data_IF_998100849961
#
_entry.id   IF_998100849961
#
_cell.length_a   1.000
_cell.length_b   1.000
_cell.length_c   1.000
_cell.angle_alpha   90.00
_cell.angle_beta   90.00
_cell.angle_gamma   90.00
#
_symmetry.space_group_name_H-M   'P 1'
#
loop_
_entity.id
_entity.type
_entity.pdbx_description
1 polymer ?
#
# COMPACT_ATOMS: atom_id res chain seq x y z
N UNK A 1 -46.52 -70.82 -1.45
CA UNK A 1 -45.51 -70.18 -2.09
C UNK A 1 -46.68 -69.33 -2.80
N UNK A 2 -46.59 -67.75 -2.73
CA UNK A 2 -47.39 -67.30 -2.36
C UNK A 2 -47.56 -65.91 -2.99
N UNK A 3 -48.85 -65.98 -3.13
CA UNK A 3 -49.82 -64.40 -3.68
C UNK A 3 -48.52 -62.98 -3.41
N UNK A 4 -47.95 -62.83 -2.48
CA UNK A 4 -46.70 -62.19 -2.52
C UNK A 4 -45.57 -61.77 -3.68
N UNK A 5 -45.21 -62.96 -3.85
CA UNK A 5 -44.45 -63.47 -4.77
C UNK A 5 -45.33 -62.90 -6.36
N UNK A 6 -45.97 -63.25 -6.84
CA UNK A 6 -46.76 -62.75 -7.74
C UNK A 6 -47.13 -61.09 -8.01
N UNK A 7 -47.68 -60.91 -7.02
CA UNK A 7 -47.83 -59.43 -6.94
C UNK A 7 -46.38 -58.30 -6.84
N UNK A 8 -45.33 -58.99 -6.37
CA UNK A 8 -44.20 -58.14 -6.39
C UNK A 8 -43.71 -58.69 -8.27
N UNK A 9 -44.10 -59.56 -8.71
CA UNK A 9 -43.67 -59.67 -10.18
C UNK A 9 -44.10 -58.90 -10.99
N UNK A 10 -45.40 -58.95 -10.55
CA UNK A 10 -46.61 -57.77 -11.40
C UNK A 10 -46.42 -56.21 -11.03
N UNK A 11 -45.78 -56.08 -9.64
CA UNK A 11 -45.29 -54.73 -10.02
C UNK A 11 -43.86 -54.09 -10.37
N UNK A 12 -43.00 -55.21 -10.42
CA UNK A 12 -41.87 -55.32 -11.30
C UNK A 12 -42.25 -55.23 -12.61
N UNK A 13 -42.86 -55.81 -13.16
CA UNK A 13 -43.08 -55.85 -14.56
C UNK A 13 -43.73 -54.43 -15.03
N UNK A 14 -44.65 -54.03 -14.09
CA UNK A 14 -45.37 -52.51 -13.87
C UNK A 14 -44.36 -51.56 -14.07
N UNK A 15 -43.02 -51.42 -13.39
CA UNK A 15 -42.40 -50.51 -13.15
C UNK A 15 -41.46 -50.96 -14.63
N UNK A 16 -41.17 -51.65 -15.04
CA UNK A 16 -40.37 -52.30 -16.00
C UNK A 16 -40.95 -51.11 -17.12
N UNK A 17 -42.07 -51.80 -17.30
CA UNK A 17 -42.83 -50.68 -18.18
C UNK A 17 -43.27 -49.41 -18.29
N UNK A 18 -43.10 -48.95 -17.63
CA UNK A 18 -43.24 -47.42 -17.09
C UNK A 18 -41.81 -46.98 -17.38
N UNK A 19 -40.73 -47.21 -16.36
CA UNK A 19 -39.48 -46.95 -16.96
C UNK A 19 -39.02 -46.60 -18.23
N UNK A 20 -39.60 -48.19 -19.18
CA UNK A 20 -39.47 -48.26 -20.52
C UNK A 20 -40.06 -47.04 -21.26
N UNK A 21 -41.71 -46.65 -20.84
CA UNK A 21 -42.47 -45.48 -21.74
C UNK A 21 -41.70 -44.08 -21.59
N UNK A 22 -40.76 -44.13 -20.21
CA UNK A 22 -40.35 -42.58 -19.62
C UNK A 22 -39.00 -42.76 -20.59
N UNK A 23 -38.47 -43.25 -20.75
CA UNK A 23 -36.98 -43.91 -21.58
C UNK A 23 -37.52 -42.89 -22.59
N UNK A 24 -38.58 -43.23 -23.10
CA UNK A 24 -38.81 -43.08 -24.56
C UNK A 24 -39.14 -41.78 -24.89
N UNK A 25 -40.12 -41.26 -23.84
CA UNK A 25 -40.46 -39.55 -23.93
C UNK A 25 -39.49 -38.58 -23.60
N UNK A 26 -38.55 -39.18 -23.09
CA UNK A 26 -37.23 -38.58 -22.03
C UNK A 26 -36.14 -38.53 -23.74
N UNK A 27 -36.17 -39.49 -24.57
CA UNK A 27 -35.21 -39.45 -25.88
C UNK A 27 -36.12 -39.16 -26.61
N UNK A 28 -37.33 -38.65 -27.00
CA UNK A 28 -37.73 -37.53 -28.04
C UNK A 28 -37.86 -36.22 -27.12
N UNK A 29 -38.14 -35.89 -25.93
CA UNK A 29 -38.13 -34.83 -25.52
C UNK A 29 -36.36 -34.07 -25.76
N UNK A 30 -35.27 -34.74 -25.82
CA UNK A 30 -34.30 -34.34 -26.27
C UNK A 30 -34.14 -33.99 -27.77
N UNK A 31 -34.49 -34.93 -27.77
CA UNK A 31 -34.35 -34.67 -29.62
C UNK A 31 -35.49 -33.46 -30.41
N UNK A 32 -36.62 -33.25 -29.57
CA UNK A 32 -37.12 -31.87 -29.93
C UNK A 32 -36.39 -30.71 -29.50
N UNK A 33 -35.73 -30.73 -28.60
CA UNK A 33 -35.10 -29.31 -27.49
C UNK A 33 -33.85 -29.60 -28.73
N UNK A 34 -32.56 -30.68 -29.21
CA UNK A 34 -31.65 -30.59 -29.73
C UNK A 34 -32.24 -29.99 -31.31
N UNK A 35 -33.48 -30.25 -31.96
CA UNK A 35 -33.96 -29.57 -32.84
C UNK A 35 -34.21 -27.52 -32.49
N UNK A 36 -34.71 -27.35 -31.30
CA UNK A 36 -34.95 -26.43 -31.37
C UNK A 36 -33.86 -25.61 -31.03
N UNK A 37 -32.59 -25.96 -30.76
CA UNK A 37 -31.31 -25.57 -30.34
C UNK A 37 -30.84 -25.25 -31.92
N UNK A 38 -30.88 -25.74 -32.70
CA UNK A 38 -30.21 -26.16 -33.85
C UNK A 38 -30.91 -24.61 -34.78
N UNK A 39 -32.51 -24.85 -34.66
CA UNK A 39 -33.13 -23.23 -35.56
C UNK A 39 -32.58 -22.11 -34.85
N UNK A 40 -32.42 -22.21 -33.61
CA UNK A 40 -32.23 -21.16 -33.16
C UNK A 40 -30.95 -20.37 -33.63
N UNK A 41 -29.56 -21.18 -33.11
CA UNK A 41 -28.53 -21.22 -33.70
C UNK A 41 -28.93 -20.72 -35.63
N UNK A 42 -29.39 -21.52 -36.18
CA UNK A 42 -29.29 -21.01 -37.67
C UNK A 42 -29.90 -19.23 -37.87
N UNK A 43 -30.99 -19.15 -37.11
CA UNK A 43 -31.94 -17.83 -37.27
C UNK A 43 -30.97 -17.11 -36.35
N UNK A 44 -29.96 -16.66 -35.24
CA UNK A 44 -29.02 -16.30 -34.60
C UNK A 44 -27.86 -15.30 -35.90
N UNK A 45 -27.31 -16.99 -36.53
CA UNK A 45 -26.34 -16.49 -37.68
C UNK A 45 -27.18 -15.82 -38.71
N UNK A 46 -28.21 -15.75 -38.99
CA UNK A 46 -28.88 -15.06 -40.36
C UNK A 46 -29.07 -13.75 -39.80
N UNK A 47 -29.13 -13.74 -38.27
CA UNK A 47 -29.17 -12.29 -37.70
C UNK A 47 -27.58 -11.31 -37.85
N UNK A 48 -27.07 -12.03 -37.95
CA UNK A 48 -25.43 -11.59 -37.23
C UNK A 48 -25.41 -10.74 -38.96
N UNK A 49 -25.27 -11.98 -39.77
CA UNK A 49 -25.34 -12.10 -41.33
C UNK A 49 -25.64 -10.83 -41.26
N UNK A 50 -27.01 -10.13 -41.10
CA UNK A 50 -27.74 -9.05 -41.45
C UNK A 50 -27.13 -7.57 -41.04
N UNK A 51 -26.78 -8.02 -39.62
CA UNK A 51 -25.95 -7.44 -38.46
C UNK A 51 -24.52 -6.81 -39.20
N UNK A 52 -24.15 -7.31 -40.42
CA UNK A 52 -22.75 -7.65 -40.56
C UNK A 52 -22.88 -6.06 -41.99
N UNK A 53 -23.65 -6.42 -42.60
CA UNK A 53 -24.11 -5.47 -44.05
C UNK A 53 -24.92 -4.25 -43.74
N UNK A 54 -25.02 -3.58 -42.65
CA UNK A 54 -25.65 -2.31 -41.88
C UNK A 54 -24.43 -1.81 -41.25
N UNK A 55 -23.67 -2.75 -40.96
CA UNK A 55 -22.38 -1.81 -40.49
C UNK A 55 -21.10 -1.11 -41.42
N UNK A 56 -21.63 0.04 -42.10
CA UNK A 56 -20.84 0.38 -42.85
C UNK A 56 -19.82 2.00 -42.46
N UNK A 57 -18.44 1.34 -42.01
CA UNK A 57 -17.48 1.86 -41.40
C UNK A 57 -17.49 3.74 -41.75
N UNK A 58 -17.87 4.05 -43.17
CA UNK A 58 -18.08 5.38 -43.08
C UNK A 58 -19.13 6.39 -42.40
N UNK A 59 -20.49 5.65 -41.99
CA UNK A 59 -21.49 6.08 -41.67
C UNK A 59 -21.19 6.37 -39.96
N UNK A 60 -20.34 5.09 -39.14
CA UNK A 60 -20.07 5.46 -38.41
C UNK A 60 -19.02 6.94 -37.88
N UNK A 61 -17.87 6.79 -38.96
CA UNK A 61 -17.31 7.93 -38.84
C UNK A 61 -17.70 9.17 -38.95
N UNK A 62 -18.70 9.65 -40.70
CA UNK A 62 -19.67 10.54 -40.06
C UNK A 62 -20.08 10.96 -38.99
N UNK A 63 -20.82 10.07 -38.79
CA UNK A 63 -21.67 9.92 -36.87
C UNK A 63 -20.58 10.56 -36.24
N UNK A 64 -19.46 10.11 -36.10
CA UNK A 64 -18.52 10.57 -35.03
C UNK A 64 -18.16 12.04 -35.00
N UNK A 65 -18.14 12.26 -36.85
CA UNK A 65 -16.91 13.45 -36.67
C UNK A 65 -18.30 14.85 -36.60
N UNK A 66 -19.34 14.01 -37.20
CA UNK A 66 -20.67 15.28 -36.27
C UNK A 66 -20.76 15.27 -34.61
N UNK A 67 -20.42 14.26 -34.06
CA UNK A 67 -20.53 14.47 -32.82
C UNK A 67 -19.42 14.80 -31.87
N UNK A 68 -18.19 15.48 -32.87
CA UNK A 68 -17.00 15.33 -32.40
C UNK A 68 -17.27 17.22 -32.86
N UNK A 69 -17.69 17.80 -33.56
CA UNK A 69 -17.91 18.86 -34.44
C UNK A 69 -19.17 19.40 -33.38
N UNK A 70 -19.64 18.85 -32.91
CA UNK A 70 -21.10 19.46 -32.07
C UNK A 70 -20.91 19.63 -30.41
N UNK A 71 -19.63 19.13 -30.39
CA UNK A 71 -19.28 18.97 -29.22
C UNK A 71 -18.47 20.50 -28.38
N UNK A 72 -19.22 20.90 -27.11
CA UNK A 72 -18.90 22.42 -26.87
C UNK A 72 -17.51 21.98 -26.61
N UNK A 73 -16.84 23.08 -26.55
CA UNK A 73 -15.10 23.11 -26.36
C UNK A 73 -14.63 22.66 -25.40
N UNK A 74 -14.07 21.41 -25.08
CA UNK A 74 -14.02 20.67 -23.65
C UNK A 74 -13.45 21.65 -22.76
N UNK A 75 -14.21 21.88 -21.80
CA UNK A 75 -13.89 22.50 -20.20
C UNK A 75 -12.09 22.18 -20.14
N UNK A 76 -11.65 22.96 -19.88
CA UNK A 76 -9.93 22.91 -19.89
C UNK A 76 -9.74 21.96 -18.94
N UNK A 77 -8.83 21.04 -19.36
CA UNK A 77 -8.85 19.72 -18.68
C UNK A 77 -8.33 19.85 -17.23
N UNK A 78 -8.94 18.88 -16.60
CA UNK A 78 -9.16 18.75 -15.70
C UNK A 78 -7.56 18.85 -15.30
N UNK A 79 -7.00 20.12 -14.45
CA UNK A 79 -5.69 20.15 -14.14
C UNK A 79 -4.68 18.61 -13.57
N UNK A 80 -3.75 18.08 -14.94
CA UNK A 80 -3.12 16.75 -15.06
C UNK A 80 -2.36 16.67 -13.57
N UNK A 81 -2.90 16.71 -12.91
CA UNK A 81 -1.65 16.21 -11.75
C UNK A 81 -0.66 15.47 -12.08
N UNK A 82 0.31 15.99 -11.03
CA UNK A 82 1.76 15.60 -11.27
C UNK A 82 1.84 14.12 -11.70
N UNK A 83 2.45 13.68 -12.55
CA UNK A 83 2.73 12.39 -13.08
C UNK A 83 3.31 11.55 -11.94
N UNK A 84 2.70 9.73 -11.98
CA UNK A 84 3.85 9.32 -11.58
C UNK A 84 4.59 8.89 -11.15
N UNK A 85 5.60 9.54 -12.36
CA UNK A 85 7.42 9.54 -12.37
C UNK A 85 7.69 10.40 -11.41
N UNK A 86 6.93 11.80 -11.35
CA UNK A 86 7.00 13.12 -9.70
C UNK A 86 7.00 12.40 -9.01
N UNK A 87 6.29 11.77 -8.21
CA UNK A 87 5.60 11.03 -7.35
C UNK A 87 6.52 9.86 -7.05
N UNK A 88 7.15 8.85 -7.86
CA UNK A 88 8.35 8.28 -7.44
C UNK A 88 9.49 8.68 -7.31
N UNK A 89 10.12 10.07 -7.68
CA UNK A 89 10.96 10.72 -7.77
C UNK A 89 11.18 11.42 -6.42
N UNK A 90 9.53 12.06 -6.04
CA UNK A 90 9.54 12.51 -4.52
C UNK A 90 9.55 11.13 -3.16
N UNK A 91 9.20 10.20 -3.48
CA UNK A 91 9.25 9.05 -2.62
C UNK A 91 10.31 8.84 -2.70
N UNK A 92 11.35 8.16 -3.50
CA UNK A 92 12.87 7.80 -3.52
C UNK A 92 14.22 8.98 -3.00
N UNK A 93 13.29 10.25 -3.30
CA UNK A 93 14.45 11.29 -2.34
C UNK A 93 14.09 11.27 -0.65
N UNK A 94 12.80 11.30 -0.79
CA UNK A 94 12.38 11.09 0.92
C UNK A 94 13.08 9.67 1.69
N UNK A 95 13.22 8.64 1.11
CA UNK A 95 13.48 7.38 1.42
C UNK A 95 15.35 7.47 1.83
N UNK A 96 15.76 8.63 1.21
CA UNK A 96 17.13 8.81 1.47
C UNK A 96 17.38 9.38 2.52
N UNK A 97 16.83 9.99 2.96
CA UNK A 97 16.99 10.30 4.86
C UNK A 97 17.61 9.51 5.93
N UNK A 98 18.49 9.97 6.45
CA UNK A 98 19.22 9.46 7.74
C UNK A 98 18.75 9.53 8.74
N UNK A 99 18.40 10.78 8.78
CA UNK A 99 17.50 11.58 10.16
C UNK A 99 16.55 11.70 10.29
N UNK A 100 15.42 11.81 11.31
CA UNK A 100 14.27 12.70 11.52
C UNK A 100 14.20 14.11 10.64
N UNK A 101 15.71 14.95 11.09
CA UNK A 101 15.58 16.25 10.31
C UNK A 101 15.53 16.13 9.16
N UNK A 102 16.65 15.16 8.46
CA UNK A 102 16.59 15.21 7.03
C UNK A 102 15.49 14.64 6.43
N UNK A 103 15.01 13.60 7.11
CA UNK A 103 13.51 13.56 6.19
C UNK A 103 12.60 14.75 5.92
N UNK A 104 12.23 15.40 7.30
CA UNK A 104 11.11 16.65 7.31
C UNK A 104 11.97 17.45 6.18
N UNK A 105 13.35 17.48 6.41
CA UNK A 105 13.86 18.95 4.71
C UNK A 105 13.09 18.21 3.98
N UNK A 106 13.63 17.11 3.65
CA UNK A 106 13.42 16.31 2.02
C UNK A 106 12.12 16.63 1.60
N UNK A 107 11.10 16.16 2.76
CA UNK A 107 9.10 16.90 2.55
C UNK A 107 9.15 17.93 2.18
N UNK A 108 9.40 18.82 2.90
CA UNK A 108 9.30 20.23 2.44
C UNK A 108 10.16 20.55 1.10
N UNK A 109 10.93 20.53 0.95
CA UNK A 109 12.04 20.55 -0.71
C UNK A 109 11.33 20.08 -1.43
N UNK A 110 10.78 18.54 -1.43
CA UNK A 110 9.83 17.74 -2.21
C UNK A 110 8.37 18.70 -2.53
N UNK A 111 7.83 19.31 -1.71
CA UNK A 111 6.12 19.65 -2.04
C UNK A 111 6.18 21.15 -2.35
N UNK A 112 7.71 21.60 -1.90
CA UNK A 112 7.76 22.98 -2.68
C UNK A 112 8.05 23.01 -4.02
N UNK A 113 8.13 22.16 -5.13
CA UNK A 113 7.92 21.86 -6.35
C UNK A 113 6.49 21.84 -6.80
N UNK A 114 5.61 21.39 -5.99
CA UNK A 114 3.87 21.35 -6.34
C UNK A 114 3.15 22.43 -6.23
N UNK A 115 3.59 23.22 -4.71
CA UNK A 115 3.10 24.11 -4.09
C UNK A 115 3.71 25.58 -3.75
N UNK A 116 3.08 26.73 -4.08
CA UNK A 116 3.61 27.88 -3.71
C UNK A 116 5.22 27.99 -2.48
N UNK A 117 4.00 27.42 -1.57
CA UNK A 117 4.88 27.96 -0.49
C UNK A 117 4.67 26.29 0.40
N UNK A 118 5.78 25.68 1.60
CA UNK A 118 6.00 24.75 2.17
C UNK A 118 6.25 25.46 3.53
N UNK A 119 5.34 24.93 4.37
CA UNK A 119 6.44 25.03 5.80
C UNK A 119 6.10 24.55 7.15
N UNK A 120 7.16 23.48 7.55
CA UNK A 120 7.00 22.65 8.40
C UNK A 120 6.59 23.27 10.05
N UNK A 121 5.92 22.54 11.07
CA UNK A 121 5.82 23.35 11.96
C UNK A 121 5.47 21.94 13.10
N UNK A 122 6.05 22.30 14.02
CA UNK A 122 6.75 20.81 14.72
C UNK A 122 5.47 21.41 16.33
N UNK A 123 5.28 20.70 16.51
CA UNK A 123 4.05 20.48 17.79
C UNK A 123 4.60 20.65 18.97
N UNK A 124 4.78 21.58 19.63
CA UNK A 124 5.18 21.00 20.75
C UNK A 124 4.26 21.95 22.41
N UNK A 125 3.68 20.90 22.54
CA UNK A 125 2.01 21.28 23.91
C UNK A 125 1.76 21.72 22.96
N UNK A 126 1.23 23.15 23.86
CA UNK A 126 -0.32 23.92 22.94
C UNK A 126 0.09 24.40 22.06
N UNK A 127 1.41 24.59 21.28
CA UNK A 127 2.07 25.38 20.16
C UNK A 127 2.30 24.47 19.27
N UNK A 128 2.22 25.48 17.88
CA UNK A 128 3.02 24.93 16.63
C UNK A 128 4.04 25.79 16.60
N UNK A 129 5.28 25.45 16.46
CA UNK A 129 6.28 26.27 16.10
C UNK A 129 6.96 26.10 14.56
N UNK A 130 7.26 27.27 13.78
CA UNK A 130 7.69 27.04 12.93
C UNK A 130 9.04 26.42 12.67
N UNK A 131 9.87 25.33 11.86
CA UNK A 131 10.90 24.83 11.89
C UNK A 131 11.78 25.25 10.23
N UNK A 132 11.08 24.33 9.35
CA UNK A 132 11.49 24.56 8.17
C UNK A 132 10.44 25.21 6.82
N UNK A 133 11.04 25.76 6.35
CA UNK A 133 10.30 25.76 5.03
C UNK A 133 10.81 26.37 3.71
N UNK A 134 10.05 26.48 2.69
CA UNK A 134 10.10 26.89 1.11
C UNK A 134 9.29 27.85 0.41
N UNK A 135 9.72 28.67 0.01
CA UNK A 135 8.45 29.32 -0.81
C UNK A 135 8.36 30.97 -0.25
N UNK A 136 9.29 31.29 0.71
CA UNK A 136 9.44 32.05 1.62
C UNK A 136 10.98 33.01 1.07
N UNK A 137 11.27 34.17 1.57
CA UNK A 137 11.78 35.01 1.61
C UNK A 137 11.94 36.23 2.51
N UNK A 138 12.85 36.32 3.72
CA UNK A 138 14.34 35.15 3.92
C UNK A 138 13.49 33.56 4.48
N UNK A 139 13.79 32.72 4.32
CA UNK A 139 13.17 31.18 4.64
C UNK A 139 13.67 31.37 5.88
N UNK A 140 14.28 31.94 6.79
CA UNK A 140 14.46 32.10 8.70
C UNK A 140 13.49 32.49 9.30
N UNK A 141 12.72 33.23 8.39
CA UNK A 141 11.51 34.23 9.22
C UNK A 141 10.33 32.82 10.11
N UNK A 142 10.12 31.71 9.16
CA UNK A 142 9.26 30.90 9.71
C UNK A 142 9.79 30.17 11.23
N UNK A 143 11.08 30.33 11.16
CA UNK A 143 11.69 30.18 13.25
C UNK A 143 11.17 30.71 14.14
N UNK A 144 10.70 32.19 13.67
CA UNK A 144 9.97 32.89 14.70
C UNK A 144 8.62 33.16 14.49
N UNK A 145 7.92 32.16 14.21
CA UNK A 145 6.33 31.76 13.59
C UNK A 145 5.86 30.97 14.88
N UNK A 146 5.23 31.36 15.91
CA UNK A 146 4.89 30.45 16.80
C UNK A 146 2.84 30.53 16.65
N UNK A 147 2.45 29.73 16.29
CA UNK A 147 0.75 29.23 16.35
C UNK A 147 0.54 28.84 17.35
N UNK A 148 -0.28 29.07 18.13
CA UNK A 148 -1.41 29.08 19.46
C UNK A 148 -2.13 27.40 18.78
N UNK A 149 -2.62 26.60 19.36
CA UNK A 149 -3.31 25.12 19.13
C UNK A 149 -4.34 25.44 19.62
N UNK A 150 -4.93 26.68 20.40
CA UNK A 150 -6.14 27.13 20.97
C UNK A 150 -6.77 27.78 20.20
N UNK A 151 -5.81 28.58 19.08
CA UNK A 151 -6.93 29.97 18.88
C UNK A 151 -7.20 29.16 17.29
N UNK A 152 -8.06 30.24 16.98
CA UNK A 152 -9.21 29.45 15.70
C UNK A 152 -8.34 29.86 14.25
N UNK A 153 -7.29 28.72 14.12
CA UNK A 153 -6.78 28.41 12.67
C UNK A 153 -6.71 26.97 12.06
N UNK A 154 -6.26 27.03 10.59
CA UNK A 154 -6.34 25.88 10.10
C UNK A 154 -5.27 24.37 10.82
N UNK A 155 -4.41 25.22 11.53
CA UNK A 155 -3.02 23.90 12.38
C UNK A 155 -4.13 23.40 13.50
N UNK A 156 -4.72 24.49 14.24
CA UNK A 156 -6.06 23.89 15.58
C UNK A 156 -7.16 23.13 14.76
N UNK A 157 -7.43 23.47 13.72
CA UNK A 157 -8.26 22.24 13.27
C UNK A 157 -7.86 20.51 13.15
N UNK A 158 -6.48 20.88 12.25
CA UNK A 158 -5.61 19.78 11.88
C UNK A 158 -5.49 18.70 13.31
N UNK A 159 -5.03 19.96 14.44
CA UNK A 159 -4.94 19.18 15.63
C UNK A 159 -6.01 18.55 16.51
N UNK A 160 -7.40 18.88 16.12
CA UNK A 160 -8.28 18.23 16.89
C UNK A 160 -9.00 17.27 15.70
N UNK A 161 -9.01 17.32 14.77
CA UNK A 161 -9.41 16.52 13.63
C UNK A 161 -8.31 14.96 13.31
N UNK A 162 -6.85 15.38 13.06
CA UNK A 162 -6.35 14.39 12.72
C UNK A 162 -6.14 14.16 11.43
N UNK A 163 -6.97 15.01 10.54
CA UNK A 163 -7.18 14.63 9.28
C UNK A 163 -6.49 15.92 8.64
N UNK A 164 -6.11 16.11 7.09
CA UNK A 164 -5.75 17.16 5.99
C UNK A 164 -7.08 18.21 6.15
N UNK A 165 -6.58 19.66 5.80
CA UNK A 165 -7.49 20.34 6.15
C UNK A 165 -7.14 20.85 5.09
N UNK A 166 -7.93 21.32 3.78
CA UNK A 166 -7.99 22.35 2.91
C UNK A 166 -8.80 23.20 2.66
N UNK A 167 -8.66 24.68 2.13
CA UNK A 167 -10.00 25.48 2.41
C UNK A 167 -9.28 27.26 1.69
N UNK A 168 -9.94 27.92 1.50
CA UNK A 168 -9.76 29.09 1.10
C UNK A 168 -9.36 29.88 2.54
N UNK A 169 -8.30 30.84 2.32
CA UNK A 169 -7.76 31.47 3.86
C UNK A 169 -8.72 33.06 4.11
N UNK A 170 -9.28 32.66 3.32
CA UNK A 170 -10.40 34.00 3.60
C UNK A 170 -11.29 33.64 4.99
N UNK A 171 -11.69 32.49 4.67
CA UNK A 171 -12.48 31.74 5.52
C UNK A 171 -11.86 31.52 6.86
N UNK A 172 -10.87 31.55 7.65
CA UNK A 172 -9.58 31.42 8.63
C UNK A 172 -9.15 32.58 8.75
N UNK A 173 -9.84 33.76 9.19
CA UNK A 173 -9.24 35.24 9.25
C UNK A 173 -7.77 35.10 10.67
N UNK A 174 -7.83 34.23 11.65
CA UNK A 174 -6.98 33.73 12.17
C UNK A 174 -5.83 33.06 11.94
N UNK A 175 -6.02 32.13 10.91
CA UNK A 175 -4.86 31.79 10.47
C UNK A 175 -3.93 32.90 9.62
N UNK A 176 -4.46 33.64 8.80
CA UNK A 176 -4.44 34.91 8.06
C UNK A 176 -3.29 35.88 9.27
N UNK A 177 -4.14 35.92 10.41
CA UNK A 177 -3.60 37.05 11.10
C UNK A 177 -1.99 36.04 11.92
N UNK A 178 -2.42 34.65 12.28
CA UNK A 178 -1.03 33.78 13.10
C UNK A 178 0.01 33.78 11.84
N UNK A 179 -0.01 33.51 10.74
CA UNK A 179 0.77 33.25 9.51
C UNK A 179 1.00 34.87 8.97
N UNK A 180 1.25 36.33 9.32
CA UNK A 180 1.32 37.46 8.57
C UNK A 180 2.73 37.75 8.75
N UNK A 181 3.44 36.66 9.28
CA UNK A 181 5.00 37.19 9.43
C UNK A 181 5.23 36.48 7.99
N UNK A 182 4.73 35.27 7.75
CA UNK A 182 4.85 34.78 6.30
C UNK A 182 5.21 35.41 5.08
N UNK A 183 4.26 36.49 5.31
CA UNK A 183 4.39 37.26 4.22
C UNK A 183 3.32 37.07 2.74
N UNK A 184 3.35 37.71 1.69
CA UNK A 184 2.99 37.09 0.59
C UNK A 184 1.18 37.37 1.04
N UNK A 185 0.68 36.88 0.02
CA UNK A 185 -0.42 37.16 -0.48
C UNK A 185 -1.79 35.22 -0.86
N UNK A 186 -1.38 34.94 -0.05
CA UNK A 186 -2.29 33.34 -0.19
C UNK A 186 -3.69 33.18 -0.60
N UNK A 187 -4.06 32.75 -1.91
CA UNK A 187 -5.53 32.74 -1.16
C UNK A 187 -6.05 31.10 -0.67
N UNK A 188 -5.64 29.77 -0.98
CA UNK A 188 -6.26 28.83 -0.74
C UNK A 188 -4.89 28.28 0.22
N UNK A 189 -5.29 27.38 1.04
CA UNK A 189 -4.12 26.92 1.97
C UNK A 189 -4.07 25.22 2.17
N UNK A 190 -3.56 24.22 2.70
CA UNK A 190 -3.72 22.80 2.99
C UNK A 190 -2.76 23.37 3.84
N UNK A 191 -3.46 22.33 5.26
CA UNK A 191 -2.47 21.67 6.34
C UNK A 191 -2.98 20.59 6.74
N UNK A 192 -1.70 19.48 6.41
CA UNK A 192 -1.30 18.06 6.64
C UNK A 192 -0.59 17.29 8.04
N UNK A 193 -1.54 16.68 8.98
CA UNK A 193 -1.03 16.61 9.83
C UNK A 193 0.09 14.72 9.96
N UNK A 194 1.66 15.51 10.52
CA UNK A 194 2.72 14.67 10.63
C UNK A 194 2.30 13.41 11.94
N UNK A 195 1.89 12.56 11.96
CA UNK A 195 1.65 11.69 12.77
C UNK A 195 2.82 10.25 13.37
N UNK A 196 3.47 10.21 13.82
CA UNK A 196 4.27 9.75 14.58
C UNK A 196 3.83 8.89 15.80
N UNK A 197 3.63 7.53 15.64
CA UNK A 197 3.71 6.39 16.98
C UNK A 197 2.02 7.05 17.78
N UNK A 198 1.29 7.60 17.00
CA UNK A 198 -0.19 7.71 16.98
C UNK A 198 -0.24 9.15 17.72
N UNK A 199 0.94 9.69 17.69
CA UNK A 199 1.24 11.69 17.94
C UNK A 199 1.18 12.38 17.18
N UNK A 200 0.10 13.14 17.23
CA UNK A 200 0.50 14.47 16.27
C UNK A 200 2.10 15.15 16.41
N UNK A 201 2.69 15.10 16.17
CA UNK A 201 4.59 15.28 15.91
C UNK A 201 4.25 16.33 14.97
N UNK A 202 3.73 16.94 13.90
CA UNK A 202 4.45 18.30 13.29
C UNK A 202 3.20 18.59 12.31
N UNK A 203 2.80 19.38 11.80
CA UNK A 203 2.03 20.05 10.85
C UNK A 203 2.76 20.22 9.37
N UNK A 204 2.17 19.55 8.48
CA UNK A 204 3.12 20.76 7.17
C UNK A 204 1.96 21.86 6.62
N UNK A 205 2.06 22.77 6.78
CA UNK A 205 1.54 23.81 6.14
C UNK A 205 2.09 24.06 5.00
N UNK A 206 0.98 24.21 3.92
CA UNK A 206 1.23 24.77 2.54
C UNK A 206 0.15 26.08 2.18
N UNK A 207 0.69 26.90 1.43
CA UNK A 207 -0.37 27.97 0.90
C UNK A 207 0.57 28.23 -0.64
N UNK A 208 -1.06 28.96 -1.43
CA UNK A 208 -0.70 29.20 -3.38
C UNK A 208 -1.60 30.60 -3.05
N UNK A 209 -0.79 31.22 -4.31
CA UNK A 209 -1.94 32.42 -4.48
C UNK A 209 -3.24 32.04 -5.28
N UNK A 210 -3.29 30.91 -5.53
CA UNK A 210 -4.86 30.69 -6.49
C UNK A 210 -5.59 30.48 -5.49
N UNK A 211 -6.82 29.85 -6.26
CA UNK A 211 -7.69 30.49 -5.16
C UNK A 211 -8.27 28.78 -4.69
N UNK A 212 -7.60 28.18 -5.53
CA UNK A 212 -8.13 26.50 -4.26
C UNK A 212 -6.36 25.95 -4.64
N UNK A 213 -6.81 25.29 -3.75
CA UNK A 213 -5.58 24.14 -3.91
C UNK A 213 -5.74 23.28 -4.96
N UNK A 214 -5.19 22.71 -5.85
CA UNK A 214 -5.87 21.68 -6.53
C UNK A 214 -5.62 20.28 -5.89
N UNK A 215 -6.90 19.70 -6.40
CA UNK A 215 -7.23 18.22 -5.76
C UNK A 215 -5.90 17.33 -5.94
N UNK A 216 -5.33 17.21 -6.90
CA UNK A 216 -4.65 15.64 -7.06
C UNK A 216 -3.15 16.36 -6.37
N UNK A 217 -2.79 17.66 -6.33
CA UNK A 217 -1.51 18.18 -5.48
C UNK A 217 -2.16 17.88 -4.66
N UNK A 218 -3.21 18.02 -3.65
CA UNK A 218 -3.73 17.89 -2.04
C UNK A 218 -3.13 16.69 -2.00
N UNK A 219 -4.18 15.92 -2.50
CA UNK A 219 -3.97 14.40 -2.67
C UNK A 219 -2.26 13.63 -2.33
N UNK A 220 -1.44 14.21 -3.29
CA UNK A 220 -0.03 13.70 -3.45
C UNK A 220 0.62 14.30 -2.28
N UNK A 221 0.45 15.30 -1.91
CA UNK A 221 1.31 16.21 -0.92
C UNK A 221 0.85 15.21 0.48
N UNK A 222 -0.42 14.70 0.56
CA UNK A 222 -0.97 14.30 1.79
C UNK A 222 0.07 12.78 1.63
N UNK A 223 -0.26 11.82 0.66
CA UNK A 223 0.69 10.65 0.26
C UNK A 223 1.73 10.91 1.00
N UNK A 224 2.45 12.22 0.32
CA UNK A 224 4.30 12.48 0.71
C UNK A 224 4.22 12.55 2.60
N UNK A 225 3.70 13.07 3.05
CA UNK A 225 3.62 13.50 4.24
C UNK A 225 3.34 11.92 5.29
N UNK A 226 2.23 10.89 4.74
CA UNK A 226 1.98 9.84 4.94
C UNK A 226 3.09 9.05 5.11
N UNK A 227 4.07 9.08 4.04
CA UNK A 227 4.94 8.14 3.66
C UNK A 227 6.07 8.61 4.47
N UNK A 228 6.17 9.80 4.56
CA UNK A 228 7.55 10.46 5.74
C UNK A 228 7.51 10.31 6.92
N UNK A 229 6.19 10.04 7.08
CA UNK A 229 5.81 9.28 8.46
C UNK A 229 6.58 7.99 8.72
N UNK A 230 6.00 7.33 8.03
CA UNK A 230 6.22 6.11 7.94
C UNK A 230 8.35 5.47 7.66
N UNK A 231 8.66 6.57 7.16
CA UNK A 231 10.37 6.08 6.80
C UNK A 231 10.68 6.71 8.32
N UNK A 232 10.03 8.07 8.68
CA UNK A 232 10.67 8.12 10.42
C UNK A 232 10.08 7.22 11.46
N UNK A 233 9.21 6.77 11.27
CA UNK A 233 8.61 5.42 12.03
C UNK A 233 9.71 4.24 12.28
N UNK A 234 10.15 3.44 10.68
CA UNK A 234 11.61 3.10 10.17
C UNK A 234 12.64 3.07 11.12
N UNK A 235 13.12 4.57 10.87
CA UNK A 235 14.51 5.02 11.16
C UNK A 235 14.27 4.98 12.80
N UNK A 236 13.42 5.36 13.49
CA UNK A 236 12.85 4.85 15.00
C UNK A 236 12.97 3.80 15.59
N UNK A 237 13.03 2.86 14.34
CA UNK A 237 13.36 1.13 14.99
C UNK A 237 14.26 0.01 14.97
N UNK A 238 15.22 1.33 13.82
CA UNK A 238 16.74 0.65 13.72
C UNK A 238 17.25 0.57 15.55
N UNK A 239 17.78 -0.19 15.95
CA UNK A 239 18.76 -0.37 16.75
C UNK A 239 19.55 0.86 16.67
N UNK A 240 19.15 1.57 18.00
CA UNK A 240 20.50 2.69 18.14
C UNK A 240 21.88 1.87 18.28
N UNK A 241 22.16 1.99 17.06
CA UNK A 241 24.13 1.59 17.07
C UNK A 241 24.36 2.57 17.80
N UNK A 242 25.06 2.35 19.15
CA UNK A 242 26.12 3.56 19.65
C UNK A 242 27.01 4.55 19.01
N UNK A 243 26.21 5.71 18.63
CA UNK A 243 26.77 6.97 17.85
C UNK A 243 27.96 7.02 18.65
N UNK A 244 29.31 6.30 17.82
CA UNK A 244 30.67 6.84 18.62
C UNK A 244 30.47 8.14 19.15
N UNK A 245 30.93 8.84 20.35
CA UNK A 245 30.83 9.77 20.68
C UNK A 245 31.62 11.01 20.08
N UNK A 246 31.08 11.91 19.88
CA UNK A 246 32.78 12.99 18.98
C UNK A 246 33.09 13.25 19.54
N UNK A 247 34.31 12.55 19.16
CA UNK A 247 35.60 13.18 19.88
C UNK A 247 35.60 14.41 20.25
N UNK A 248 36.22 14.65 21.25
CA UNK A 248 36.80 15.95 21.93
C UNK A 248 37.34 17.04 20.88
N UNK A 249 37.26 18.37 20.60
CA UNK A 249 37.86 19.06 20.25
C UNK A 249 39.29 19.20 20.72
N UNK A 250 40.71 19.21 20.37
CA UNK A 250 42.00 19.81 21.26
C UNK A 250 41.91 20.30 21.78
N UNK A 251 42.35 20.60 23.82
CA UNK A 251 42.40 21.79 24.18
C UNK A 251 43.71 21.98 24.28
N UNK A 252 43.63 23.57 23.92
CA UNK A 252 44.90 24.57 24.12
C UNK A 252 45.71 24.13 25.11
N UNK A 253 47.16 24.47 24.66
CA UNK A 253 48.34 23.64 26.10
C UNK A 253 47.96 25.03 27.23
N UNK A 254 48.26 24.73 28.57
CA UNK A 254 48.27 25.70 29.50
C UNK A 254 49.24 26.65 29.86
N UNK A 255 49.49 27.67 29.70
CA UNK A 255 50.28 28.49 30.01
C UNK A 255 50.70 28.62 31.41
N UNK A 256 51.74 28.49 32.61
CA UNK A 256 52.37 27.53 33.82
C UNK A 256 51.64 28.03 35.21
N UNK A 257 51.38 28.23 35.94
CA UNK A 257 50.40 28.26 37.52
C UNK A 257 51.33 28.95 38.24
N UNK A 258 50.97 30.02 39.46
CA UNK A 258 51.73 30.25 40.40
C UNK A 258 50.81 29.78 41.51
N UNK A 259 51.34 28.68 42.27
CA UNK A 259 51.27 28.12 43.72
C UNK A 259 51.07 28.57 44.71
N UNK A 260 50.92 28.23 46.17
CA UNK A 260 50.64 26.85 46.33
C UNK A 260 49.54 27.26 47.56
N UNK A 261 49.13 26.13 48.14
CA UNK A 261 48.84 25.20 49.39
C UNK A 261 48.27 23.79 49.44
N UNK A 262 49.20 22.85 49.56
CA UNK A 262 49.50 21.95 50.94
C UNK A 262 48.36 21.28 51.17
N UNK A 263 48.67 19.70 50.50
CA UNK A 263 48.89 18.98 51.21
C UNK A 263 48.33 17.44 51.80
N UNK A 264 47.91 15.92 51.21
CA UNK A 264 49.04 15.24 51.48
C UNK A 264 49.06 13.88 51.00
N UNK A 265 49.77 13.33 50.64
CA UNK A 265 49.75 11.96 49.88
C UNK A 265 50.13 10.52 51.36
N UNK A 266 50.09 9.77 50.33
CA UNK A 266 50.42 8.80 49.56
C UNK A 266 49.94 7.44 49.59
N UNK A 267 49.42 6.49 48.28
CA UNK A 267 49.85 4.89 48.14
C UNK A 267 49.38 3.54 48.83
N UNK A 268 49.53 2.64 47.94
CA UNK A 268 49.74 2.31 46.11
C UNK A 268 49.35 1.12 45.83
N UNK A 269 49.59 0.62 44.59
CA UNK A 269 49.71 -0.86 44.09
C UNK A 269 48.60 -1.63 43.67
N UNK A 270 48.43 -2.45 42.47
CA UNK A 270 49.56 -3.37 41.61
C UNK A 270 48.80 -3.50 40.12
N UNK A 271 49.11 -3.46 39.15
CA UNK A 271 50.24 -3.86 38.52
C UNK A 271 49.67 -5.04 37.72
N UNK A 272 49.90 -5.17 36.25
CA UNK A 272 50.18 -6.61 35.62
C UNK A 272 48.73 -6.59 34.08
N UNK A 273 49.06 -5.42 33.07
CA UNK A 273 49.86 -6.63 31.93
C UNK A 273 48.97 -6.74 30.56
N UNK A 274 49.24 -6.86 29.31
CA UNK A 274 49.93 -6.89 28.90
C UNK A 274 49.78 -6.83 27.27
N UNK A 275 50.80 -5.14 26.86
CA UNK A 275 51.15 -5.66 25.82
C UNK A 275 50.27 -5.79 24.13
N UNK A 276 50.90 -4.55 23.35
CA UNK A 276 51.54 -4.65 21.58
C UNK A 276 50.69 -5.21 20.69
N UNK A 277 49.91 -4.50 20.11
CA UNK A 277 49.73 -3.55 19.08
C UNK A 277 50.15 -4.85 17.59
N UNK A 278 49.66 -4.33 16.33
CA UNK A 278 49.91 -4.28 15.07
C UNK A 278 49.43 -3.28 14.35
N UNK A 279 50.15 -2.61 13.94
CA UNK A 279 49.99 -1.09 13.08
C UNK A 279 49.14 -1.81 11.62
N UNK A 280 48.38 -0.33 11.63
CA UNK A 280 47.68 -0.05 10.26
C UNK A 280 48.67 0.64 9.01
N UNK A 281 49.20 -0.42 7.87
CA UNK A 281 50.11 0.05 6.60
C UNK A 281 49.95 -1.15 5.84
N UNK A 282 49.34 -0.92 4.98
CA UNK A 282 49.88 -1.18 3.69
C UNK A 282 48.93 -1.90 2.48
N UNK A 283 49.29 -1.24 1.29
CA UNK A 283 48.86 -1.66 -0.50
C UNK A 283 47.39 -1.46 -0.46
N UNK A 284 46.69 -0.63 -0.89
CA UNK A 284 46.37 -0.34 -2.54
C UNK A 284 46.75 -1.72 -3.58
N UNK A 285 46.67 -2.28 -3.88
CA UNK A 285 46.34 -2.94 -5.46
C UNK A 285 45.24 -3.98 -5.31
N UNK A 286 44.75 -3.79 -6.52
CA UNK A 286 44.16 -4.64 -7.18
C UNK A 286 42.49 -4.91 -7.52
N UNK A 287 42.28 -4.49 -8.58
CA UNK A 287 41.30 -4.54 -9.85
C UNK A 287 41.50 -5.86 -10.41
N UNK A 288 40.26 -6.80 -10.46
CA UNK A 288 40.14 -7.41 -11.46
C UNK A 288 39.56 -7.52 -12.64
N UNK A 289 40.24 -6.94 -13.82
CA UNK A 289 39.30 -7.04 -15.11
C UNK A 289 39.60 -8.66 -15.65
N UNK A 290 38.37 -9.54 -16.13
CA UNK A 290 37.75 -9.96 -17.04
C UNK A 290 38.35 -11.04 -17.18
N UNK A 291 37.84 -12.36 -17.32
CA UNK A 291 38.02 -13.80 -18.29
C UNK A 291 36.86 -14.35 -17.72
N UNK A 292 35.53 -15.05 -18.32
CA UNK A 292 35.56 -15.83 -19.76
C UNK A 292 33.96 -15.50 -20.26
N UNK A 293 33.89 -15.51 -21.23
CA UNK A 293 32.37 -15.26 -22.16
C UNK A 293 31.65 -16.55 -21.59
N UNK A 294 30.74 -16.62 -20.90
CA UNK A 294 30.01 -18.00 -20.83
C UNK A 294 28.79 -17.90 -22.51
N UNK A 295 28.85 -18.81 -23.19
CA UNK A 295 28.35 -19.39 -24.20
C UNK A 295 27.17 -19.42 -23.97
N UNK A 296 26.28 -18.75 -24.85
CA UNK A 296 24.44 -19.29 -24.55
C UNK A 296 24.38 -20.08 -24.55
N UNK A 297 23.29 -21.33 -23.62
CA UNK A 297 22.99 -22.42 -23.54
C UNK A 297 21.76 -22.55 -24.58
N UNK A 298 21.72 -23.26 -25.28
CA UNK A 298 20.97 -23.52 -26.28
C UNK A 298 19.09 -23.85 -25.54
N UNK A 299 18.19 -23.18 -26.20
CA UNK A 299 16.89 -23.37 -25.80
C UNK A 299 16.89 -24.78 -25.29
N UNK A 300 16.07 -24.99 -23.59
CA UNK A 300 15.43 -26.07 -23.36
C UNK A 300 14.25 -26.18 -24.20
N UNK A 301 13.64 -27.88 -24.79
CA UNK A 301 12.60 -27.90 -25.72
C UNK A 301 11.37 -27.27 -24.26
N UNK A 302 10.58 -26.74 -24.35
CA UNK A 302 9.15 -26.38 -23.51
C UNK A 302 8.69 -27.71 -22.81
N UNK A 303 8.57 -27.83 -21.90
CA UNK A 303 8.12 -28.76 -21.02
C UNK A 303 6.58 -29.00 -21.74
N UNK A 304 6.17 -30.17 -21.65
CA UNK A 304 4.35 -30.63 -22.07
C UNK A 304 3.99 -29.84 -21.11
N UNK A 305 3.02 -29.51 -22.55
CA UNK A 305 1.37 -28.81 -21.93
C UNK A 305 1.28 -29.68 -20.90
N UNK A 306 1.27 -28.81 -19.46
CA UNK A 306 0.38 -29.37 -18.45
C UNK A 306 -1.63 -29.36 -19.32
N UNK A 307 -2.69 -30.18 -18.40
CA UNK A 307 -3.60 -30.47 -19.18
C UNK A 307 -4.36 -29.02 -19.16
N UNK A 308 -4.50 -28.25 -20.40
CA UNK A 308 -4.79 -26.75 -20.61
C UNK A 308 -6.56 -26.94 -19.71
N UNK A 309 -6.52 -26.49 -18.50
CA UNK A 309 -7.86 -26.38 -17.92
C UNK A 309 -8.86 -25.87 -18.76
N UNK A 310 -10.28 -25.94 -18.71
CA UNK A 310 -11.27 -25.53 -19.42
C UNK A 310 -11.12 -24.26 -18.89
N UNK A 311 -11.61 -23.38 -20.20
CA UNK A 311 -12.47 -22.02 -19.52
C UNK A 311 -12.94 -21.89 -18.46
N UNK A 312 -14.04 -22.86 -18.41
CA UNK A 312 -15.04 -22.67 -16.86
C UNK A 312 -14.10 -23.22 -15.66
N UNK A 313 -13.06 -24.28 -16.21
CA UNK A 313 -12.78 -24.84 -14.69
C UNK A 313 -11.71 -23.47 -14.35
N UNK A 314 -10.91 -22.75 -15.19
CA UNK A 314 -9.82 -21.18 -15.15
C UNK A 314 -10.85 -20.47 -14.56
N UNK A 315 -11.67 -20.12 -14.61
CA UNK A 315 -13.14 -19.65 -14.01
C UNK A 315 -13.18 -19.43 -12.68
N UNK A 316 -13.40 -21.27 -12.39
CA UNK A 316 -14.00 -21.63 -11.18
C UNK A 316 -12.34 -21.06 -9.92
N UNK A 317 -11.09 -21.84 -10.68
CA UNK A 317 -10.32 -21.08 -10.22
C UNK A 317 -10.01 -19.96 -9.88
N UNK A 318 -10.24 -18.92 -10.56
CA UNK A 318 -10.00 -17.64 -9.97
C UNK A 318 -10.54 -17.51 -9.39
N UNK A 319 -12.33 -17.52 -9.37
CA UNK A 319 -13.15 -17.34 -8.58
C UNK A 319 -12.58 -17.81 -6.80
N UNK A 320 -12.30 -18.74 -7.32
CA UNK A 320 -11.86 -19.90 -5.75
C UNK A 320 -11.05 -18.54 -4.79
N UNK A 321 -10.12 -18.64 -5.66
CA UNK A 321 -8.86 -17.62 -4.94
C UNK A 321 -9.50 -15.97 -4.66
N UNK A 322 -10.40 -15.44 -5.95
CA UNK A 322 -10.65 -14.59 -5.45
C UNK A 322 -11.83 -14.18 -3.75
N UNK A 323 -12.19 -15.46 -4.02
CA UNK A 323 -13.34 -15.61 -2.36
C UNK A 323 -12.32 -15.99 -1.21
N UNK A 324 -11.51 -16.80 -1.32
CA UNK A 324 -10.40 -17.01 -0.11
C UNK A 324 -9.58 -15.87 0.00
N UNK A 325 -9.48 -14.78 -0.77
CA UNK A 325 -8.61 -13.83 -0.46
C UNK A 325 -9.71 -12.76 0.44
N UNK A 326 -10.92 -12.80 -0.28
CA UNK A 326 -12.27 -11.78 0.26
C UNK A 326 -12.27 -12.75 1.94
N UNK A 327 -12.41 -13.51 2.34
CA UNK A 327 -12.98 -14.11 3.78
C UNK A 327 -11.70 -13.99 4.52
N UNK A 328 -10.58 -14.06 3.95
CA UNK A 328 -9.29 -14.14 4.87
C UNK A 328 -9.30 -12.95 5.07
N UNK A 329 -9.04 -11.60 4.72
CA UNK A 329 -9.16 -10.29 4.77
C UNK A 329 -10.27 -9.96 5.57
N UNK A 330 -11.05 -10.36 5.47
CA UNK A 330 -12.67 -10.17 6.59
C UNK A 330 -11.77 -10.46 8.01
N UNK A 331 -11.57 -11.91 8.26
CA UNK A 331 -10.92 -12.33 9.46
C UNK A 331 -9.58 -11.45 9.74
N UNK A 332 -8.98 -11.01 9.01
CA UNK A 332 -7.41 -9.71 9.27
C UNK A 332 -8.42 -8.63 9.43
N UNK A 333 -9.21 -7.57 9.31
CA UNK A 333 -9.84 -6.67 9.48
C UNK A 333 -10.53 -6.61 10.81
N UNK A 334 -11.21 -7.78 11.33
CA UNK A 334 -12.05 -7.64 12.66
C UNK A 334 -10.89 -8.37 13.68
N UNK A 335 -9.85 -8.96 13.19
CA UNK A 335 -8.84 -9.81 14.41
C UNK A 335 -7.64 -8.72 14.21
N UNK A 336 -6.95 -7.78 13.97
CA UNK A 336 -5.82 -7.28 13.58
C UNK A 336 -5.22 -7.38 14.69
N UNK A 337 -5.60 -7.02 16.07
CA UNK A 337 -4.53 -7.40 17.21
C UNK A 337 -4.12 -8.77 17.46
N UNK A 338 -5.52 -9.79 16.82
CA UNK A 338 -4.79 -11.06 17.69
C UNK A 338 -3.61 -11.51 16.43
N UNK A 339 -4.32 -11.41 15.14
CA UNK A 339 -3.65 -11.58 13.96
C UNK A 339 -2.20 -11.21 14.75
N UNK A 340 -1.66 -10.33 14.93
CA UNK A 340 -0.07 -9.56 15.01
C UNK A 340 0.25 -10.25 16.34
N UNK A 341 -0.66 -10.61 17.44
CA UNK A 341 0.15 -11.22 18.14
C UNK A 341 0.79 -12.64 17.72
N UNK A 342 0.01 -13.24 16.99
CA UNK A 342 -0.39 -14.84 16.54
C UNK A 342 0.87 -14.69 15.82
N UNK A 343 1.18 -13.27 14.95
CA UNK A 343 2.58 -13.54 13.96
C UNK A 343 3.94 -13.48 15.17
N UNK A 344 3.50 -12.70 16.17
CA UNK A 344 4.62 -12.65 17.02
C UNK A 344 5.21 -14.05 17.93
N UNK A 345 3.95 -14.45 18.64
CA UNK A 345 3.99 -15.67 18.96
C UNK A 345 3.94 -16.96 18.30
N UNK A 346 3.69 -17.21 16.97
CA UNK A 346 3.89 -17.73 15.85
C UNK A 346 2.59 -19.06 16.55
N UNK A 347 1.45 -18.52 16.94
CA UNK A 347 0.35 -19.52 17.45
C UNK A 347 -1.01 -18.77 16.48
N UNK A 348 -1.13 -18.28 15.31
CA UNK A 348 -2.63 -17.78 14.39
C UNK A 348 -3.67 -18.70 14.52
N UNK A 349 -3.44 -19.81 14.45
CA UNK A 349 -4.09 -21.05 14.52
C UNK A 349 -4.89 -21.26 15.79
N UNK A 350 -4.33 -20.93 16.40
CA UNK A 350 -4.76 -21.12 18.22
C UNK A 350 -5.87 -20.61 18.60
N UNK A 351 -5.08 -19.09 18.27
CA UNK A 351 -5.98 -17.60 18.43
C UNK A 351 -7.01 -17.21 17.66
N UNK A 352 -6.97 -17.58 16.27
CA UNK A 352 -8.05 -17.18 15.70
C UNK A 352 -8.45 -18.88 15.09
N UNK A 353 -9.03 -19.87 15.80
CA UNK A 353 -9.66 -20.77 15.38
C UNK A 353 -11.22 -21.02 14.84
N UNK A 354 -11.89 -20.14 15.92
CA UNK A 354 -13.39 -20.14 15.31
C UNK A 354 -13.70 -19.16 14.33
N UNK A 355 -12.86 -18.40 13.78
CA UNK A 355 -12.57 -17.25 12.89
C UNK A 355 -12.05 -17.99 11.69
N UNK A 356 -11.05 -19.14 11.69
CA UNK A 356 -10.79 -19.21 10.43
C UNK A 356 -11.38 -20.63 10.07
N UNK A 357 -12.19 -21.57 11.05
CA UNK A 357 -13.20 -22.06 10.95
C UNK A 357 -14.06 -22.07 10.32
N UNK A 358 -14.94 -20.70 10.73
CA UNK A 358 -15.83 -20.36 10.16
C UNK A 358 -15.56 -19.96 8.64
N UNK A 359 -14.63 -19.19 8.58
CA UNK A 359 -13.93 -18.58 6.97
C UNK A 359 -13.68 -19.74 6.19
N UNK A 360 -13.25 -20.87 6.75
CA UNK A 360 -13.57 -22.57 5.67
C UNK A 360 -14.36 -23.09 5.59
N UNK A 361 -15.50 -23.01 6.67
CA UNK A 361 -17.07 -23.07 6.14
C UNK A 361 -17.53 -22.25 5.16
N UNK A 362 -17.02 -20.91 5.26
CA UNK A 362 -17.84 -19.83 4.18
C UNK A 362 -17.39 -20.36 2.48
N UNK A 363 -15.92 -20.78 2.56
CA UNK A 363 -15.55 -21.07 1.60
C UNK A 363 -15.83 -22.39 0.67
N UNK A 364 -16.08 -23.50 2.17
CA UNK A 364 -16.37 -24.60 1.56
C UNK A 364 -17.74 -24.81 1.08
N UNK A 365 -18.60 -24.01 1.29
CA UNK A 365 -20.08 -23.62 0.47
C UNK A 365 -20.30 -22.45 -0.62
N UNK A 366 -19.32 -22.32 -0.80
CA UNK A 366 -19.22 -21.21 -1.89
C UNK A 366 -18.40 -21.86 -3.08
N UNK A 367 -17.63 -22.73 -3.00
CA UNK A 367 -16.66 -23.32 -4.08
C UNK A 367 -16.71 -24.52 -4.05
N UNK A 368 -16.93 -25.02 -5.63
CA UNK A 368 -17.58 -26.30 -5.90
C UNK A 368 -15.87 -27.25 -5.45
N UNK A 369 -16.79 -28.49 -5.38
CA UNK A 369 -16.25 -29.76 -4.73
C UNK A 369 -14.97 -30.08 -5.34
N UNK A 370 -14.50 -30.29 -6.65
CA UNK A 370 -13.63 -30.56 -7.57
C UNK A 370 -12.51 -29.42 -7.55
N UNK A 371 -12.79 -28.17 -7.35
CA UNK A 371 -11.45 -27.06 -7.20
C UNK A 371 -11.29 -27.33 -5.59
N UNK A 372 -11.81 -27.78 -4.67
CA UNK A 372 -11.10 -27.80 -3.13
C UNK A 372 -10.96 -28.83 -3.35
N UNK A 373 -11.10 -29.93 -3.90
CA UNK A 373 -9.81 -31.29 -3.88
C UNK A 373 -8.86 -31.03 -4.23
N UNK A 374 -8.72 -30.57 -5.55
CA UNK A 374 -7.38 -30.04 -6.23
C UNK A 374 -6.35 -28.80 -5.97
N UNK A 375 -6.95 -28.13 -4.49
CA UNK A 375 -6.05 -27.05 -4.52
C UNK A 375 -6.85 -26.65 -2.84
N UNK A 376 -5.84 -25.86 -2.20
CA UNK A 376 -5.94 -25.31 -0.98
C UNK A 376 -5.85 -24.07 -1.16
N UNK A 377 -6.51 -22.93 -1.59
CA UNK A 377 -6.48 -21.57 -1.89
C UNK A 377 -7.00 -20.74 -0.36
N UNK A 378 -7.58 -21.42 0.31
CA UNK A 378 -7.92 -21.19 1.19
C UNK A 378 -6.91 -20.91 2.10
N UNK A 379 -5.49 -21.85 2.65
CA UNK A 379 -5.06 -22.25 2.75
C UNK A 379 -3.29 -21.10 2.63
N UNK A 380 -3.38 -21.11 0.99
CA UNK A 380 -2.51 -20.25 0.55
C UNK A 380 -2.77 -18.72 0.94
N UNK A 381 -3.89 -18.48 0.86
CA UNK A 381 -4.35 -17.00 1.45
C UNK A 381 -4.44 -16.62 3.05
N UNK A 382 -4.62 -17.78 4.14
CA UNK A 382 -3.89 -17.73 5.53
C UNK A 382 -2.93 -17.58 5.38
N UNK A 383 -1.63 -18.30 4.56
CA UNK A 383 -0.73 -17.79 5.08
C UNK A 383 0.03 -16.43 4.72
N UNK A 384 -0.85 -15.88 3.00
CA UNK A 384 -0.25 -14.67 2.39
C UNK A 384 -0.77 -13.62 3.48
N UNK A 385 -2.09 -13.82 3.66
CA UNK A 385 -2.61 -12.47 4.74
C UNK A 385 -2.32 -12.77 5.87
N UNK A 386 -2.43 -13.94 6.97
CA UNK A 386 -3.01 -13.78 8.06
C UNK A 386 -1.33 -13.81 8.79
N UNK A 387 -0.50 -15.32 8.17
CA UNK A 387 0.56 -15.24 8.32
C UNK A 387 2.03 -14.24 7.67
N UNK A 388 1.29 -13.08 6.93
CA UNK A 388 2.04 -12.21 6.38
C UNK A 388 3.47 -12.94 5.18
N UNK A 389 3.18 -14.12 4.91
CA UNK A 389 3.64 -14.82 4.19
C UNK A 389 4.97 -16.12 4.58
N UNK A 390 5.00 -15.94 5.99
CA UNK A 390 5.71 -17.16 6.73
C UNK A 390 4.50 -18.12 6.77
N UNK A 391 4.91 -19.01 6.81
CA UNK A 391 4.34 -20.30 7.09
C UNK A 391 3.95 -21.02 8.44
N UNK A 392 5.18 -20.94 9.09
CA UNK A 392 5.59 -20.92 10.21
C UNK A 392 4.91 -19.91 11.28
N UNK A 393 4.14 -18.86 11.01
CA UNK A 393 4.19 -17.89 12.04
C UNK A 393 2.43 -18.49 12.21
N UNK A 394 1.64 -19.43 11.25
CA UNK A 394 0.17 -19.74 11.64
C UNK A 394 0.05 -20.87 12.93
N UNK A 395 1.81 -21.53 13.27
CA UNK A 395 1.40 -22.06 14.38
C UNK A 395 1.68 -23.69 13.77
N UNK A 396 1.32 -24.63 14.82
CA UNK A 396 0.82 -26.06 14.71
C UNK A 396 -0.77 -26.22 14.34
N UNK A 397 -1.04 -26.80 13.81
CA UNK A 397 -3.00 -27.11 13.23
C UNK A 397 -3.13 -28.03 14.12
#
# INVERSE_FOLDING_TARGET
MTLQEDLKAKALGLISQQMANWVVDIQRQIGEHQGNLVRALDDLQEQVARYDEKINEGDIEMAMAEVVANMPPPEPAAPVGPGFDQLKASVAALERGTSLSEVLTHLVNEVSQYIDRAAMFIVKGPSAIGWYARGLEPADVIKQVNVPLNADTVLRNVNNSRHAMRGALEHSPGTQQALARLGGSPQAVLAVPLILRDKLAAILYCDTAQEEVPGAVADLIELLVLFAGKTIDMLSLAPKTAAAAPAAAPSRPPAPAARPAAAAAPAPADEGGSTVMFNAQQMSSFRPQGAAAARPAAPHPPPAAAPSMSPEETKAHEDAKRFARLVVSEIKLYNEAKVNEGRRHKDIYERLKEDIERGRQMYADRVAPHVRDSTNYFYDELVRILAGGDQGALGPM
#
